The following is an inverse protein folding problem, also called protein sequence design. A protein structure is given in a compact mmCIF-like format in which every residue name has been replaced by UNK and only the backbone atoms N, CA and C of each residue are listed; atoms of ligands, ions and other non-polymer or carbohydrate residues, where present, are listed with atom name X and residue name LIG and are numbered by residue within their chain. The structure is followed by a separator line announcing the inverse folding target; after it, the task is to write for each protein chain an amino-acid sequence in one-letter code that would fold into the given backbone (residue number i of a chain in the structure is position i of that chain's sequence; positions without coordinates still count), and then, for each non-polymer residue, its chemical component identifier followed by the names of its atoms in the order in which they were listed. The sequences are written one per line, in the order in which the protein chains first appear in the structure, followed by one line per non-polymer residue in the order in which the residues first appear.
data_IF_465408872030
#
_entry.id   IF_465408872030
#
_cell.length_a   1.000
_cell.length_b   1.000
_cell.length_c   1.000
_cell.angle_alpha   90.00
_cell.angle_beta   90.00
_cell.angle_gamma   90.00
#
_symmetry.space_group_name_H-M   'P 1'
#
loop_
_entity.id
_entity.type
_entity.pdbx_description
1 polymer ?
#
# COMPACT_ATOMS: atom_id res chain seq x y z
N UNK A 1 21.94 -29.28 12.43
CA UNK A 1 22.05 -30.07 13.74
C UNK A 1 20.66 -29.60 13.24
N UNK A 2 19.64 -30.75 12.91
CA UNK A 2 18.12 -30.73 12.53
C UNK A 2 17.29 -30.28 13.73
N UNK A 3 16.49 -29.44 14.15
CA UNK A 3 15.72 -29.58 15.63
C UNK A 3 14.17 -29.64 14.85
N UNK A 4 13.34 -30.62 15.30
CA UNK A 4 12.44 -30.74 14.94
C UNK A 4 11.38 -30.00 16.26
N UNK A 5 10.42 -29.23 15.72
CA UNK A 5 9.51 -28.46 16.87
C UNK A 5 8.38 -28.42 16.37
N UNK A 6 7.77 -29.52 16.95
CA UNK A 6 6.57 -29.71 16.26
C UNK A 6 5.59 -28.99 16.83
N UNK A 7 5.45 -27.75 17.02
CA UNK A 7 4.01 -26.97 16.72
C UNK A 7 2.67 -27.22 16.00
N UNK A 8 1.59 -27.01 16.80
CA UNK A 8 0.62 -28.07 15.83
C UNK A 8 -0.23 -26.95 14.91
N UNK A 9 0.30 -26.63 14.26
CA UNK A 9 0.26 -26.18 12.65
C UNK A 9 0.74 -26.40 11.64
N UNK A 10 -0.12 -27.33 11.03
CA UNK A 10 0.60 -27.99 9.72
C UNK A 10 1.31 -27.16 8.57
N UNK A 11 2.09 -25.86 8.92
CA UNK A 11 2.57 -25.20 8.02
C UNK A 11 3.84 -26.02 8.03
N UNK A 12 4.52 -26.49 7.20
CA UNK A 12 6.33 -26.94 6.87
C UNK A 12 6.99 -25.50 6.20
N UNK A 13 6.92 -25.07 7.62
CA UNK A 13 8.03 -23.82 7.65
C UNK A 13 9.41 -24.74 6.99
N UNK A 14 9.59 -24.54 5.92
CA UNK A 14 10.97 -24.73 5.45
C UNK A 14 11.99 -23.19 6.36
N UNK A 15 11.90 -23.70 7.23
CA UNK A 15 13.37 -23.06 7.98
C UNK A 15 14.40 -22.60 6.66
N UNK A 16 14.35 -21.59 5.82
CA UNK A 16 14.99 -20.88 5.24
C UNK A 16 16.08 -19.85 6.57
N UNK A 17 17.14 -20.40 6.88
CA UNK A 17 18.04 -20.09 8.07
C UNK A 17 18.17 -18.16 7.47
N UNK A 18 17.58 -17.84 6.72
CA UNK A 18 17.64 -16.11 6.13
C UNK A 18 16.04 -15.76 5.59
N UNK A 19 14.71 -16.61 5.74
CA UNK A 19 13.46 -16.31 5.02
C UNK A 19 12.87 -14.77 5.80
N UNK A 20 12.78 -14.38 5.43
CA UNK A 20 11.42 -12.76 6.21
C UNK A 20 10.80 -13.30 5.91
N UNK A 21 9.84 -12.56 6.75
CA UNK A 21 8.10 -12.98 6.86
C UNK A 21 7.47 -11.89 5.44
N UNK A 22 8.03 -11.02 5.24
CA UNK A 22 7.94 -10.67 3.80
C UNK A 22 7.46 -11.50 3.02
N UNK A 23 9.10 -12.32 2.64
CA UNK A 23 9.86 -13.13 1.36
C UNK A 23 8.43 -13.97 1.56
N UNK A 24 8.32 -14.55 2.61
CA UNK A 24 7.53 -15.82 2.67
C UNK A 24 6.19 -15.75 2.61
N UNK A 25 5.26 -14.59 3.00
CA UNK A 25 4.46 -13.86 2.65
C UNK A 25 4.03 -13.61 0.67
N UNK A 26 5.02 -13.09 -0.22
CA UNK A 26 5.13 -13.04 -1.20
C UNK A 26 5.63 -14.17 -1.97
N UNK A 27 5.70 -14.94 -1.45
CA UNK A 27 6.13 -16.75 -2.26
C UNK A 27 4.62 -17.36 -1.63
N UNK A 28 3.57 -17.22 -1.11
CA UNK A 28 2.91 -17.89 -0.49
C UNK A 28 1.73 -16.95 -1.24
N UNK A 29 1.59 -15.44 -1.79
CA UNK A 29 0.82 -14.87 -2.25
C UNK A 29 1.06 -15.09 -3.92
N UNK A 30 2.13 -15.91 -4.60
CA UNK A 30 2.34 -16.00 -5.82
C UNK A 30 1.86 -16.99 -6.34
N UNK A 31 2.08 -18.13 -5.06
CA UNK A 31 1.39 -19.51 -5.04
C UNK A 31 -0.02 -19.13 -5.26
N UNK A 32 -1.07 -18.93 -4.37
CA UNK A 32 -2.28 -18.67 -4.39
C UNK A 32 -2.38 -17.89 -5.66
N UNK A 33 -2.03 -16.39 -6.20
CA UNK A 33 -2.47 -16.19 -7.77
C UNK A 33 -2.16 -17.20 -8.84
N UNK A 34 -1.21 -18.09 -8.63
CA UNK A 34 -0.99 -18.89 -10.11
C UNK A 34 -2.24 -19.98 -9.64
N UNK A 35 -2.46 -20.46 -8.91
CA UNK A 35 -2.96 -21.56 -8.02
C UNK A 35 -4.19 -21.46 -7.48
N UNK A 36 -5.61 -20.25 -7.99
CA UNK A 36 -6.29 -19.91 -6.66
C UNK A 36 -7.34 -20.95 -6.37
N UNK A 37 -7.25 -21.50 -7.21
CA UNK A 37 -8.45 -22.96 -6.66
C UNK A 37 -7.72 -24.32 -6.09
N UNK A 38 -6.17 -24.19 -5.64
CA UNK A 38 -5.44 -24.92 -5.04
C UNK A 38 -5.29 -24.50 -4.03
N UNK A 39 -5.19 -26.02 -2.67
CA UNK A 39 -4.84 -25.78 -1.40
C UNK A 39 -3.20 -25.34 -1.64
N UNK A 40 -3.46 -24.15 -1.20
CA UNK A 40 -2.22 -23.51 -1.12
C UNK A 40 -2.09 -23.38 0.54
N UNK A 41 -0.70 -22.49 1.01
CA UNK A 41 -0.78 -21.74 2.53
C UNK A 41 -1.67 -20.81 2.87
N UNK A 42 -2.42 -20.05 1.62
CA UNK A 42 -2.90 -18.89 1.57
C UNK A 42 -4.54 -19.03 1.44
N UNK A 43 -4.52 -20.63 0.99
CA UNK A 43 -6.35 -21.18 0.69
C UNK A 43 -6.74 -21.05 1.88
N UNK A 44 -5.99 -21.42 3.13
CA UNK A 44 -6.17 -21.92 4.47
C UNK A 44 -6.72 -20.51 5.25
N UNK A 45 -6.19 -19.36 4.97
CA UNK A 45 -6.66 -17.98 5.63
C UNK A 45 -7.75 -17.20 4.53
N UNK A 46 -7.29 -17.23 3.48
CA UNK A 46 -8.23 -16.82 2.45
C UNK A 46 -9.59 -17.62 1.64
N UNK A 47 -9.73 -18.42 2.14
CA UNK A 47 -11.13 -19.33 1.81
C UNK A 47 -11.48 -18.70 0.57
N UNK A 48 -11.57 -19.42 -0.57
CA UNK A 48 -12.01 -19.06 -2.28
C UNK A 48 -12.80 -17.89 -2.26
N UNK A 49 -12.22 -16.94 -2.12
CA UNK A 49 -12.44 -15.24 -2.38
C UNK A 49 -13.43 -15.56 -3.94
N UNK A 50 -14.91 -15.41 -4.22
CA UNK A 50 -15.70 -15.06 -5.13
C UNK A 50 -15.03 -13.98 -6.29
N UNK A 51 -15.04 -13.63 -7.93
CA UNK A 51 -14.65 -13.05 -8.62
C UNK A 51 -15.08 -11.73 -8.61
N UNK A 52 -16.33 -11.45 -7.78
CA UNK A 52 -16.75 -10.66 -7.76
C UNK A 52 -16.40 -9.28 -6.40
N UNK A 53 -16.57 -10.29 -5.62
CA UNK A 53 -16.51 -10.39 -4.17
C UNK A 53 -14.63 -8.98 -4.43
N UNK A 54 -13.47 -10.07 -4.80
CA UNK A 54 -12.47 -9.66 -5.44
C UNK A 54 -12.03 -8.40 -6.38
N UNK A 55 -12.73 -8.19 -6.84
CA UNK A 55 -13.42 -7.06 -8.12
C UNK A 55 -13.63 -5.93 -7.36
N UNK A 56 -14.42 -6.27 -6.35
CA UNK A 56 -15.50 -5.43 -5.42
C UNK A 56 -14.41 -4.57 -4.55
N UNK A 57 -13.71 -5.36 -3.88
CA UNK A 57 -12.72 -4.87 -2.78
C UNK A 57 -11.61 -4.43 -3.85
N UNK A 58 -10.99 -4.56 -4.92
CA UNK A 58 -10.45 -3.92 -5.87
C UNK A 58 -11.00 -2.72 -5.85
N UNK A 59 -12.00 -2.68 -7.21
CA UNK A 59 -12.49 -1.10 -6.61
C UNK A 59 -12.63 -0.38 -5.87
N UNK A 60 -13.11 -0.87 -4.72
CA UNK A 60 -13.02 0.05 -3.32
C UNK A 60 -11.65 0.36 -2.81
N UNK A 61 -10.61 -0.31 -2.23
CA UNK A 61 -9.36 -0.33 -2.57
C UNK A 61 -9.29 1.11 -3.60
N UNK A 62 -8.92 1.08 -4.83
CA UNK A 62 -8.47 1.99 -5.53
C UNK A 62 -9.24 3.55 -5.47
N UNK A 63 -10.79 3.48 -5.05
CA UNK A 63 -11.35 4.45 -4.58
C UNK A 63 -10.98 5.30 -2.78
N UNK A 64 -10.86 4.21 -2.28
CA UNK A 64 -10.28 4.91 -1.13
C UNK A 64 -8.45 5.69 -0.93
N UNK A 65 -7.83 4.88 -1.99
CA UNK A 65 -6.34 5.54 -2.04
C UNK A 65 -6.69 6.40 -3.09
N UNK A 66 -7.59 7.02 -3.82
CA UNK A 66 -8.10 8.07 -4.98
C UNK A 66 -8.23 9.17 -4.33
N UNK A 67 -9.25 8.66 -3.00
CA UNK A 67 -10.03 9.85 -1.89
C UNK A 67 -8.69 10.66 -1.14
N UNK A 68 -7.69 9.74 -0.53
CA UNK A 68 -6.90 9.94 0.46
C UNK A 68 -5.66 10.67 -0.36
N UNK A 69 -5.21 10.35 -1.48
CA UNK A 69 -4.10 11.21 -2.46
C UNK A 69 -5.03 12.62 -2.49
N UNK A 70 -5.88 12.43 -2.71
CA UNK A 70 -6.28 13.94 -3.11
C UNK A 70 -6.47 14.61 -1.68
N UNK A 71 -7.05 13.82 -0.27
CA UNK A 71 -7.48 14.66 0.81
C UNK A 71 -5.86 15.05 1.24
N UNK A 72 -4.64 14.39 0.93
CA UNK A 72 -3.56 14.43 1.17
C UNK A 72 -2.84 15.82 0.41
N UNK A 73 -3.10 15.92 -1.24
CA UNK A 73 -2.87 17.07 -1.97
C UNK A 73 -3.58 18.11 -1.47
N UNK A 74 -5.07 18.49 -0.94
CA UNK A 74 -5.31 19.22 -0.34
C UNK A 74 -4.58 20.26 0.68
N UNK A 75 -4.16 19.21 2.06
CA UNK A 75 -3.53 19.55 2.94
C UNK A 75 -2.19 20.40 2.60
N UNK A 76 -1.76 19.46 1.80
CA UNK A 76 -0.47 19.77 0.80
C UNK A 76 -0.37 21.22 0.28
N UNK A 77 -1.71 21.53 -0.21
CA UNK A 77 -1.67 22.68 -1.06
C UNK A 77 -2.03 24.06 -0.27
N UNK A 78 -3.62 23.86 0.71
CA UNK A 78 -4.08 24.38 1.17
C UNK A 78 -3.38 25.12 2.77
N UNK A 79 -2.76 23.99 3.72
CA UNK A 79 -2.11 23.99 4.78
C UNK A 79 -0.52 24.08 4.58
N UNK A 80 -0.20 23.13 4.39
CA UNK A 80 1.46 22.87 4.04
C UNK A 80 2.35 24.42 3.48
N UNK A 81 1.96 24.09 1.98
CA UNK A 81 2.25 25.38 0.94
C UNK A 81 1.99 26.70 1.18
N UNK A 82 0.83 27.15 1.97
CA UNK A 82 0.36 28.39 2.32
C UNK A 82 0.52 29.16 3.48
N UNK A 83 1.26 30.55 3.06
CA UNK A 83 1.63 31.46 3.77
C UNK A 83 0.87 31.65 4.96
N UNK A 84 0.28 31.64 5.87
CA UNK A 84 -0.67 31.80 7.22
C UNK A 84 0.19 32.84 7.51
N UNK A 85 -0.53 34.07 8.02
CA UNK A 85 -0.32 35.25 9.02
C UNK A 85 0.19 34.40 10.57
N UNK A 86 1.05 35.31 10.97
CA UNK A 86 1.44 34.86 12.56
C UNK A 86 0.23 34.91 13.64
N UNK A 87 -0.80 35.27 13.17
CA UNK A 87 -1.87 35.76 14.20
C UNK A 87 -2.70 34.49 14.24
N UNK A 88 -2.91 33.45 13.06
CA UNK A 88 -3.15 32.19 13.18
C UNK A 88 -2.34 31.21 13.56
N UNK A 89 -2.20 31.28 14.72
CA UNK A 89 -1.48 30.17 15.49
C UNK A 89 -2.38 28.72 15.91
N UNK A 90 -2.44 27.95 15.80
CA UNK A 90 -0.91 27.06 15.24
C UNK A 90 -0.99 26.88 13.71
N UNK A 91 -1.85 27.28 12.89
CA UNK A 91 -1.31 26.61 11.44
C UNK A 91 -0.27 28.16 11.12
N UNK A 92 0.57 29.02 11.49
CA UNK A 92 1.34 29.48 11.57
C UNK A 92 2.92 28.60 11.60
N UNK A 93 3.83 28.54 10.18
CA UNK A 93 5.04 27.75 10.63
C UNK A 93 5.92 29.15 9.66
N UNK A 94 6.89 28.94 9.61
CA UNK A 94 8.09 29.77 9.30
C UNK A 94 8.95 28.81 8.10
N UNK A 95 8.03 28.65 6.71
CA UNK A 95 8.62 27.83 5.96
C UNK A 95 9.62 28.43 5.13
N UNK A 96 10.77 28.11 5.00
CA UNK A 96 12.17 28.82 4.45
C UNK A 96 12.67 27.46 3.18
N UNK A 97 11.90 26.74 3.34
CA UNK A 97 12.12 25.55 1.71
C UNK A 97 11.50 25.75 0.69
N UNK A 98 11.53 25.03 0.01
CA UNK A 98 10.80 25.26 -1.26
C UNK A 98 9.38 24.62 -1.15
N UNK A 99 8.37 24.77 -1.60
CA UNK A 99 7.06 24.13 -1.30
C UNK A 99 7.25 22.73 -1.56
N UNK A 100 6.16 21.83 -0.70
CA UNK A 100 6.13 20.66 -0.63
C UNK A 100 5.26 19.94 -1.96
N UNK A 101 6.01 19.11 -2.41
CA UNK A 101 5.52 18.99 -3.86
C UNK A 101 4.20 17.84 -3.92
N UNK A 102 2.97 18.01 -4.46
CA UNK A 102 1.65 17.57 -4.65
C UNK A 102 2.23 15.19 -4.79
N UNK A 103 1.53 14.72 -4.08
CA UNK A 103 1.62 13.39 -4.27
C UNK A 103 0.70 12.93 -5.70
N UNK A 104 1.43 11.91 -6.35
CA UNK A 104 0.66 11.64 -7.56
C UNK A 104 -0.30 10.69 -6.86
N UNK A 105 -1.14 11.05 -7.79
CA UNK A 105 -2.30 10.19 -7.34
C UNK A 105 -2.31 8.92 -8.65
N UNK A 106 -2.29 7.27 -8.21
CA UNK A 106 -2.35 6.07 -9.24
C UNK A 106 -3.62 6.12 -9.79
N UNK A 107 -3.97 6.87 -9.74
CA UNK A 107 -5.80 6.38 -10.32
C UNK A 107 -6.41 8.06 -10.90
N UNK A 108 -6.87 8.09 -11.85
CA UNK A 108 -7.84 9.23 -12.58
C UNK A 108 -9.15 9.32 -11.80
N UNK A 109 -10.07 10.29 -12.35
CA UNK A 109 -10.93 10.29 -11.54
C UNK A 109 -12.78 9.00 -11.56
N UNK A 110 -12.38 8.61 -13.19
CA UNK A 110 -12.62 7.17 -13.18
C UNK A 110 -12.25 6.16 -12.47
N UNK A 111 -11.10 5.95 -11.98
CA UNK A 111 -10.47 4.50 -11.32
C UNK A 111 -9.77 4.09 -11.91
N UNK A 112 -9.03 4.46 -13.65
CA UNK A 112 -8.67 4.25 -14.30
C UNK A 112 -6.98 4.26 -13.83
N UNK A 113 -6.23 3.82 -14.21
CA UNK A 113 -4.70 3.61 -13.93
C UNK A 113 -3.99 5.27 -14.70
N UNK A 114 -3.50 5.85 -14.46
CA UNK A 114 -2.80 6.48 -14.92
C UNK A 114 -1.20 6.62 -14.25
N UNK A 115 -0.36 7.54 -15.60
CA UNK A 115 1.31 8.05 -15.14
C UNK A 115 1.30 9.47 -14.25
N UNK A 116 2.03 9.32 -13.25
CA UNK A 116 2.55 10.03 -12.52
C UNK A 116 2.51 11.59 -13.59
N UNK A 117 2.07 12.75 -13.37
CA UNK A 117 2.88 14.16 -13.91
C UNK A 117 3.99 14.46 -13.52
N UNK A 118 4.85 15.55 -14.34
CA UNK A 118 6.24 15.96 -13.83
C UNK A 118 5.56 16.85 -12.84
N UNK A 119 6.53 16.64 -11.52
CA UNK A 119 6.48 17.80 -10.23
C UNK A 119 5.48 16.39 -9.70
N UNK A 120 5.02 15.60 -9.75
CA UNK A 120 4.18 14.93 -8.35
C UNK A 120 5.44 13.93 -8.01
N UNK A 121 5.30 13.59 -6.55
CA UNK A 121 5.89 12.38 -6.44
C UNK A 121 5.65 11.11 -6.45
N UNK A 122 6.17 9.89 -6.77
CA UNK A 122 5.61 8.78 -7.10
C UNK A 122 5.55 8.13 -6.38
N UNK A 123 5.20 6.59 -5.36
CA UNK A 123 5.55 5.94 -4.25
C UNK A 123 6.89 4.98 -4.68
N UNK A 124 6.68 4.90 -6.12
CA UNK A 124 8.24 3.81 -6.16
C UNK A 124 9.40 4.03 -6.09
N UNK A 125 9.38 5.53 -5.92
CA UNK A 125 10.98 5.79 -5.27
C UNK A 125 10.68 6.36 -3.51
N UNK A 126 10.30 5.94 -2.83
CA UNK A 126 9.89 6.13 -1.51
C UNK A 126 10.62 4.82 -0.77
N UNK A 127 11.78 4.99 -0.39
CA UNK A 127 12.81 4.22 0.26
C UNK A 127 13.15 4.44 1.49
N UNK A 128 12.55 3.15 2.09
CA UNK A 128 12.21 2.46 3.26
C UNK A 128 13.41 2.63 4.16
#
# INVERSE_FOLDING_TARGET
VYTLFEDKCHLKLLVCQTCSVVSDACVAMNEWVAHPTAKTALDHILPCVDVATANESLYQSRRVTYQMVNLLNQVVMNVSNKNFPPALAPLYFNQSGPLMPALCNPFASDLSTRQCQAGEVDFNNATQ
#
